data_IF_963975102612
#
_entry.id   IF_963975102612
#
_cell.length_a   1.000
_cell.length_b   1.000
_cell.length_c   1.000
_cell.angle_alpha   90.00
_cell.angle_beta   90.00
_cell.angle_gamma   90.00
#
_symmetry.space_group_name_H-M   'P 1'
#
loop_
_entity.id
_entity.type
_entity.pdbx_description
1 polymer ?
#
# COMPACT_ATOMS: atom_id res chain seq x y z
N UNK A 1 65.74 0.42 -10.97
CA UNK A 1 65.27 1.28 -10.31
C UNK A 1 63.92 1.87 -10.95
N UNK A 2 62.92 1.06 -10.94
CA UNK A 2 61.41 1.21 -10.96
C UNK A 2 60.55 0.48 -10.17
N UNK A 3 59.45 1.80 -9.60
CA UNK A 3 59.18 2.01 -8.14
C UNK A 3 57.78 0.72 -8.28
N UNK A 4 57.78 -0.26 -7.10
CA UNK A 4 56.86 -1.45 -6.82
C UNK A 4 55.76 -0.61 -5.86
N UNK A 5 54.88 -0.26 -6.32
CA UNK A 5 53.76 0.67 -5.17
C UNK A 5 53.05 -0.20 -3.97
N UNK A 6 53.56 -0.21 -2.64
CA UNK A 6 52.59 -0.66 -1.79
C UNK A 6 51.47 0.35 -0.98
N UNK A 7 50.65 0.07 -0.49
CA UNK A 7 50.01 0.80 0.33
C UNK A 7 48.70 1.41 -0.13
N UNK A 8 47.53 1.41 0.00
CA UNK A 8 46.62 1.39 1.55
C UNK A 8 45.38 0.68 1.19
N UNK A 9 45.09 -0.65 1.68
CA UNK A 9 43.29 -0.96 1.75
C UNK A 9 42.70 0.40 3.19
N UNK A 10 41.62 0.53 2.33
CA UNK A 10 40.80 1.21 3.55
C UNK A 10 39.01 1.13 2.45
N UNK A 11 38.43 0.24 3.30
CA UNK A 11 36.77 0.47 3.22
C UNK A 11 36.40 1.56 4.02
N UNK A 12 35.52 2.05 3.84
CA UNK A 12 34.73 3.02 4.48
C UNK A 12 33.57 3.77 3.32
N UNK A 13 32.54 2.96 3.01
CA UNK A 13 31.49 3.33 4.34
C UNK A 13 31.36 4.94 4.61
N UNK A 14 31.24 6.13 3.97
CA UNK A 14 30.30 7.27 4.51
C UNK A 14 29.59 7.74 3.14
N UNK A 15 28.18 7.88 3.55
CA UNK A 15 27.24 8.33 3.90
C UNK A 15 27.10 9.46 2.34
N UNK A 16 25.66 8.77 1.97
CA UNK A 16 24.67 9.66 1.00
C UNK A 16 23.62 9.04 1.53
N UNK A 17 23.19 9.03 2.82
CA UNK A 17 21.94 9.41 3.25
C UNK A 17 21.56 11.04 2.98
N UNK A 18 21.10 10.82 1.87
CA UNK A 18 19.91 12.19 1.10
C UNK A 18 18.20 11.46 1.33
N UNK A 19 17.80 12.09 2.21
CA UNK A 19 16.44 11.53 2.47
C UNK A 19 15.45 12.47 1.56
N UNK A 20 14.53 11.62 1.25
CA UNK A 20 13.41 12.22 -0.27
C UNK A 20 13.15 11.04 -0.79
N UNK A 21 13.46 9.51 -0.70
CA UNK A 21 12.82 8.54 -1.20
C UNK A 21 10.56 8.63 -0.89
N UNK A 22 10.48 9.82 -1.92
CA UNK A 22 9.23 10.37 -2.49
C UNK A 22 8.78 9.05 -2.48
N UNK A 23 7.68 8.26 -1.30
CA UNK A 23 7.01 7.13 -1.09
C UNK A 23 5.66 7.35 -1.88
N UNK A 24 5.95 8.01 -3.38
CA UNK A 24 4.90 7.60 -4.23
C UNK A 24 4.51 6.40 -4.88
N UNK A 25 3.02 6.00 -4.82
CA UNK A 25 2.51 5.35 -5.37
C UNK A 25 2.35 4.98 -6.70
N UNK A 26 2.61 3.64 -7.35
CA UNK A 26 3.54 3.62 -8.61
C UNK A 26 2.34 3.87 -9.39
N UNK A 27 2.00 4.53 -10.20
CA UNK A 27 0.54 5.01 -11.11
C UNK A 27 -0.16 3.69 -11.23
N UNK A 28 0.09 2.53 -11.76
CA UNK A 28 -0.62 1.50 -11.87
C UNK A 28 -0.68 1.19 -10.46
N UNK A 29 -0.50 1.19 -9.64
CA UNK A 29 -1.34 0.90 -8.21
C UNK A 29 -2.18 1.94 -7.39
N UNK A 30 -2.00 3.04 -8.15
CA UNK A 30 -2.90 4.45 -7.73
C UNK A 30 -4.03 4.18 -8.82
N UNK A 31 -3.94 4.09 -10.01
CA UNK A 31 -4.76 3.22 -10.83
C UNK A 31 -5.97 2.52 -10.54
N UNK A 32 -5.10 1.27 -9.95
CA UNK A 32 -6.00 0.20 -9.16
C UNK A 32 -7.00 0.68 -7.90
N UNK A 33 -6.20 1.57 -6.91
CA UNK A 33 -6.65 2.14 -5.83
C UNK A 33 -7.88 2.58 -6.21
N UNK A 34 -7.61 3.93 -7.17
CA UNK A 34 -8.58 4.28 -7.54
C UNK A 34 -10.18 3.73 -8.35
N UNK A 35 -9.59 2.57 -9.12
CA UNK A 35 -11.10 1.34 -9.42
C UNK A 35 -12.06 0.81 -8.37
N UNK A 36 -10.89 0.38 -7.54
CA UNK A 36 -11.12 -0.25 -6.62
C UNK A 36 -12.61 0.75 -5.81
N UNK A 37 -12.13 2.08 -5.01
CA UNK A 37 -13.26 3.23 -5.16
C UNK A 37 -14.10 3.14 -5.62
N UNK A 38 -14.17 3.53 -7.41
CA UNK A 38 -15.37 3.73 -7.75
C UNK A 38 -16.20 2.40 -7.89
N UNK A 39 -15.80 1.35 -7.85
CA UNK A 39 -16.60 0.00 -7.59
C UNK A 39 -17.42 -0.03 -6.36
N UNK A 40 -16.74 0.31 -5.18
CA UNK A 40 -17.38 0.40 -3.54
C UNK A 40 -18.27 1.49 -4.03
N UNK A 41 -18.34 2.70 -4.40
CA UNK A 41 -19.28 3.83 -4.37
C UNK A 41 -20.09 3.69 -5.27
N UNK A 42 -20.59 2.67 -6.41
CA UNK A 42 -21.32 2.21 -7.49
C UNK A 42 -22.19 1.39 -6.62
N UNK A 43 -21.15 0.24 -5.62
CA UNK A 43 -22.27 -0.81 -5.06
C UNK A 43 -22.86 -0.01 -3.86
N UNK A 44 -22.68 1.40 -2.70
CA UNK A 44 -23.15 1.77 -2.08
C UNK A 44 -24.25 2.19 -2.77
N UNK A 45 -23.97 2.82 -4.06
CA UNK A 45 -25.27 3.95 -4.63
C UNK A 45 -26.47 2.92 -4.66
N UNK A 46 -26.09 1.46 -4.93
CA UNK A 46 -27.21 0.41 -5.23
C UNK A 46 -27.76 0.18 -3.83
N UNK A 47 -26.95 -0.25 -3.18
CA UNK A 47 -27.38 -0.16 -1.72
C UNK A 47 -28.51 1.04 -0.90
N UNK A 48 -28.51 1.73 -1.61
CA UNK A 48 -28.78 3.47 -0.84
C UNK A 48 -30.65 3.35 -2.26
N UNK A 49 -30.87 2.95 -2.85
CA UNK A 49 -31.69 2.44 -3.61
C UNK A 49 -32.90 1.41 -3.08
N UNK A 50 -32.50 0.39 -2.30
CA UNK A 50 -32.82 -0.50 -1.68
C UNK A 50 -34.03 0.19 -0.41
N UNK A 51 -34.82 -0.76 -0.31
CA UNK A 51 -35.89 -0.23 0.57
C UNK A 51 -35.59 0.16 1.87
N UNK A 52 -35.44 1.06 2.73
CA UNK A 52 -34.08 1.39 3.84
C UNK A 52 -34.73 0.74 4.92
N UNK A 53 -33.67 0.05 5.56
CA UNK A 53 -33.93 -0.64 6.94
C UNK A 53 -34.29 -2.46 6.76
N UNK A 54 -33.45 -2.90 5.55
CA UNK A 54 -33.40 -4.73 5.69
C UNK A 54 -31.99 -5.29 6.10
N UNK A 55 -32.08 -6.32 7.66
CA UNK A 55 -30.21 -6.13 8.21
C UNK A 55 -29.23 -6.18 6.85
N UNK A 56 -29.51 -7.09 5.98
CA UNK A 56 -29.06 -6.54 4.76
C UNK A 56 -28.12 -5.77 4.48
N UNK A 57 -28.99 -4.55 4.00
CA UNK A 57 -28.32 -3.31 3.43
C UNK A 57 -28.02 -2.52 4.56
N UNK A 58 -28.23 -2.82 5.86
CA UNK A 58 -27.09 -1.98 6.85
C UNK A 58 -25.91 -2.73 7.07
N UNK A 59 -26.02 -4.60 6.96
CA UNK A 59 -24.66 -4.74 7.15
C UNK A 59 -24.04 -4.47 5.74
N UNK A 60 -24.49 -4.35 5.01
CA UNK A 60 -23.58 -4.43 3.30
C UNK A 60 -23.02 -2.97 3.43
N UNK A 61 -23.26 -2.13 3.71
CA UNK A 61 -23.34 -0.93 3.67
C UNK A 61 -22.15 -0.51 4.60
N UNK A 62 -21.82 -0.96 6.15
CA UNK A 62 -20.92 -0.76 6.99
C UNK A 62 -19.47 -1.64 6.32
N UNK A 63 -19.69 -2.71 5.75
CA UNK A 63 -18.65 -3.44 5.12
C UNK A 63 -18.27 -2.62 4.07
N UNK A 64 -18.57 -2.08 3.22
CA UNK A 64 -18.51 -1.29 2.00
C UNK A 64 -17.91 -0.04 2.69
N UNK A 65 -18.41 0.07 3.60
CA UNK A 65 -17.77 1.76 4.08
C UNK A 65 -16.45 1.40 5.29
N UNK A 66 -16.57 -0.05 5.27
CA UNK A 66 -15.05 -0.21 6.16
C UNK A 66 -13.68 -0.96 4.85
N UNK A 67 -14.10 -1.37 3.65
CA UNK A 67 -13.24 -1.59 2.37
C UNK A 67 -12.99 -0.26 2.22
N UNK A 68 -13.90 0.44 2.05
CA UNK A 68 -13.55 2.37 1.45
C UNK A 68 -12.45 3.05 2.39
N UNK A 69 -12.65 3.03 3.70
CA UNK A 69 -11.84 2.93 4.41
C UNK A 69 -10.42 2.54 4.31
N UNK A 70 -10.39 1.37 4.05
CA UNK A 70 -8.80 0.32 4.07
C UNK A 70 -8.44 0.41 2.99
N UNK A 71 -9.05 1.21 1.64
CA UNK A 71 -8.23 1.51 0.35
C UNK A 71 -7.86 2.94 0.68
N UNK A 72 -8.33 3.67 1.57
CA UNK A 72 -7.96 5.22 1.70
C UNK A 72 -6.67 5.22 2.69
N UNK A 73 -5.96 4.21 2.91
CA UNK A 73 -5.08 4.07 4.11
C UNK A 73 -3.54 4.21 2.77
N UNK A 74 -2.65 5.17 2.87
CA UNK A 74 -2.05 5.63 2.76
C UNK A 74 -0.56 4.30 3.34
N UNK A 75 0.04 3.53 2.82
CA UNK A 75 1.20 2.43 3.60
C UNK A 75 2.10 2.90 2.60
N UNK A 76 3.31 2.81 3.25
CA UNK A 76 4.56 3.07 3.32
C UNK A 76 5.07 1.33 2.46
N UNK A 77 5.72 1.56 1.50
CA UNK A 77 6.03 0.66 1.47
C UNK A 77 6.68 -0.94 2.25
N UNK A 78 7.84 -0.50 2.77
CA UNK A 78 7.89 -1.10 4.18
C UNK A 78 6.33 -2.16 4.74
N UNK A 79 5.42 -1.28 5.42
CA UNK A 79 4.03 -1.99 5.81
C UNK A 79 3.37 -2.74 4.90
N UNK A 80 3.55 -2.49 3.76
CA UNK A 80 2.92 -2.93 2.45
C UNK A 80 3.79 -4.46 2.40
N UNK A 81 5.10 -4.50 2.36
CA UNK A 81 5.62 -5.57 2.55
C UNK A 81 5.34 -6.77 4.04
N UNK A 82 5.45 -5.84 4.72
CA UNK A 82 5.36 -6.75 6.27
C UNK A 82 3.89 -6.94 5.72
N UNK A 83 2.43 -6.72 5.57
CA UNK A 83 1.29 -6.64 5.48
C UNK A 83 1.40 -8.26 4.63
N UNK A 84 2.11 -8.14 3.27
CA UNK A 84 1.71 -9.52 2.27
C UNK A 84 2.60 -10.19 2.88
N UNK A 85 3.68 -10.08 3.43
CA UNK A 85 3.98 -11.31 4.67
C UNK A 85 3.34 -12.32 5.85
N UNK A 86 2.31 -11.32 6.50
CA UNK A 86 1.37 -12.02 7.33
C UNK A 86 0.75 -12.63 6.48
N UNK A 87 0.08 -12.09 5.50
CA UNK A 87 -1.08 -13.22 5.20
C UNK A 87 -0.53 -13.84 4.27
N UNK A 88 0.76 -13.97 3.84
CA UNK A 88 1.54 -15.33 3.17
C UNK A 88 1.57 -16.51 4.24
N UNK A 89 1.55 -16.00 5.53
CA UNK A 89 1.77 -16.94 6.60
C UNK A 89 0.14 -17.64 7.10
N UNK A 90 -0.90 -16.90 6.74
CA UNK A 90 -2.30 -17.35 6.59
C UNK A 90 -2.54 -18.27 5.35
N UNK A 91 -2.58 -20.08 5.83
CA UNK A 91 -3.31 -20.59 5.47
C UNK A 91 -4.50 -20.50 5.47
N UNK A 92 -5.27 -19.63 4.12
CA UNK A 92 -6.39 -19.31 4.16
C UNK A 92 -7.22 -19.89 2.60
#
# INVERSE_FOLDING_TARGET
MDSLDHFKCSNTLDQMIEDGATNQPTPQKQMWSEQKQAAVHEEIRRMSQLPARSTYVSHRLRVLNKILQLISIQRTAAQEEELELLFAGLSL
#
